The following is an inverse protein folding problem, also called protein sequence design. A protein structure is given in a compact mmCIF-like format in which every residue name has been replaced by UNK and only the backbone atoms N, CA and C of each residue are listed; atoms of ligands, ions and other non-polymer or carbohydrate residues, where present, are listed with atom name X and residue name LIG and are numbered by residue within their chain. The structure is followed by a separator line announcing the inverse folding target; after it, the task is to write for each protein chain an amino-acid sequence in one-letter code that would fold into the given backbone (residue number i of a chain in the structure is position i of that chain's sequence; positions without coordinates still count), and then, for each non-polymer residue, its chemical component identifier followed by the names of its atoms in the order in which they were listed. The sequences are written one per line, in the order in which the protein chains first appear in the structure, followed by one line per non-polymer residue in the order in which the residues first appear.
data_IF_918738517948
#
_entry.id   IF_918738517948
#
_cell.length_a   1.000
_cell.length_b   1.000
_cell.length_c   1.000
_cell.angle_alpha   90.00
_cell.angle_beta   90.00
_cell.angle_gamma   90.00
#
_symmetry.space_group_name_H-M   'P 1'
#
loop_
_entity.id
_entity.type
_entity.pdbx_description
1 polymer ?
#
# COMPACT_ATOMS: atom_id res chain seq x y z
N UNK A 1 48.87 2.11 -12.23
CA UNK A 1 47.36 1.51 -12.42
C UNK A 1 47.26 1.98 -10.84
N UNK A 2 46.26 3.18 -10.55
CA UNK A 2 45.64 2.87 -8.86
C UNK A 2 44.48 2.34 -8.43
N UNK A 3 44.94 1.23 -7.38
CA UNK A 3 43.65 0.78 -6.85
C UNK A 3 42.60 1.62 -6.94
N UNK A 4 41.22 1.44 -6.69
CA UNK A 4 40.12 1.76 -6.38
C UNK A 4 39.86 0.76 -5.35
N UNK A 5 40.15 1.19 -4.09
CA UNK A 5 39.64 0.46 -2.88
C UNK A 5 38.33 1.31 -2.64
N UNK A 6 37.08 0.21 -3.13
CA UNK A 6 35.67 0.11 -2.61
C UNK A 6 35.63 -0.08 -0.92
N UNK A 7 35.87 1.52 -0.20
CA UNK A 7 35.39 1.30 0.93
C UNK A 7 33.53 0.88 1.31
N UNK A 8 33.56 -0.56 0.92
CA UNK A 8 32.22 -0.94 1.51
C UNK A 8 32.19 -0.60 2.67
N UNK A 9 31.58 0.71 2.86
CA UNK A 9 30.92 0.81 4.66
C UNK A 9 29.91 -0.23 4.92
N UNK A 10 29.70 -1.16 5.42
CA UNK A 10 28.79 -2.18 6.01
C UNK A 10 28.24 -1.54 7.38
N UNK A 11 27.79 -0.33 6.93
CA UNK A 11 26.55 -0.12 8.51
C UNK A 11 25.81 -1.78 8.15
N UNK A 12 25.75 -2.38 9.17
CA UNK A 12 24.96 -3.76 9.24
C UNK A 12 23.35 -3.27 9.03
N UNK A 13 22.75 -2.96 8.14
CA UNK A 13 20.92 -3.20 8.39
C UNK A 13 20.62 -3.91 9.48
N UNK A 14 19.91 -3.61 10.12
CA UNK A 14 19.29 -4.70 11.35
C UNK A 14 18.61 -5.11 10.24
N UNK A 15 18.88 -6.48 9.97
CA UNK A 15 17.63 -7.13 9.38
C UNK A 15 16.56 -7.44 10.16
N UNK A 16 15.22 -6.79 10.26
CA UNK A 16 14.56 -7.44 10.52
C UNK A 16 13.76 -8.83 10.38
N UNK A 17 13.81 -9.21 11.39
CA UNK A 17 13.23 -10.89 11.15
C UNK A 17 11.66 -10.47 10.37
N UNK A 18 11.69 -11.72 9.71
CA UNK A 18 10.24 -11.48 9.13
C UNK A 18 8.40 -12.11 10.05
N UNK A 19 8.72 -12.71 11.23
CA UNK A 19 7.84 -12.68 12.21
C UNK A 19 7.78 -11.19 13.04
N UNK A 20 8.63 -10.97 13.35
CA UNK A 20 8.94 -9.71 13.99
C UNK A 20 8.22 -8.38 13.00
N UNK A 21 8.17 -8.29 11.04
CA UNK A 21 7.76 -7.66 11.12
C UNK A 21 6.11 -7.86 10.63
N UNK A 22 5.94 -8.62 10.30
CA UNK A 22 3.88 -8.94 10.54
C UNK A 22 3.54 -8.64 11.93
N UNK A 23 4.65 -8.62 12.48
CA UNK A 23 4.13 -8.09 14.36
C UNK A 23 3.88 -6.54 14.47
N UNK A 24 4.88 -6.29 13.45
CA UNK A 24 5.22 -3.99 14.19
C UNK A 24 4.35 -4.06 13.24
N UNK A 25 3.93 -4.09 12.03
CA UNK A 25 3.32 -3.43 11.07
C UNK A 25 1.83 -2.89 11.90
N UNK A 26 1.85 -1.85 11.29
CA UNK A 26 0.47 -1.15 11.67
C UNK A 26 0.06 0.18 10.79
N UNK A 27 -1.46 0.04 10.89
CA UNK A 27 -1.98 1.11 9.96
C UNK A 27 -1.84 2.71 10.37
N UNK A 28 -0.81 3.13 9.72
CA UNK A 28 -0.54 4.55 10.29
C UNK A 28 -1.97 5.29 9.15
N UNK A 29 -1.63 6.21 10.13
CA UNK A 29 -2.48 7.57 9.01
C UNK A 29 -2.47 8.74 9.69
N UNK A 30 -1.26 9.30 10.40
CA UNK A 30 -0.82 10.37 10.58
C UNK A 30 0.66 10.11 9.87
N UNK A 31 1.22 10.80 9.05
CA UNK A 31 2.79 11.14 8.94
C UNK A 31 3.29 12.51 9.07
N UNK A 32 4.64 12.29 9.13
CA UNK A 32 5.69 13.39 9.17
C UNK A 32 5.64 13.65 7.68
N UNK A 33 6.03 15.72 7.87
CA UNK A 33 6.47 15.96 6.81
C UNK A 33 7.30 15.50 5.77
N UNK A 34 8.59 14.65 6.00
CA UNK A 34 9.52 13.81 5.72
C UNK A 34 8.95 13.62 4.11
N UNK A 35 9.84 13.72 3.30
CA UNK A 35 9.29 13.38 1.94
C UNK A 35 9.81 11.79 2.01
N UNK A 36 9.32 10.66 1.15
CA UNK A 36 9.93 9.53 1.11
C UNK A 36 10.88 9.70 -0.23
N UNK A 37 11.85 9.08 -0.42
CA UNK A 37 12.90 8.79 -1.32
C UNK A 37 12.87 8.20 -2.56
N UNK A 38 12.85 8.54 -3.56
CA UNK A 38 12.35 7.86 -4.52
C UNK A 38 12.44 6.46 -5.00
N UNK A 39 14.20 6.12 -4.74
CA UNK A 39 14.41 4.79 -4.50
C UNK A 39 13.65 3.90 -3.27
N UNK A 40 13.46 4.66 -1.96
CA UNK A 40 12.63 3.53 -1.45
C UNK A 40 11.00 3.14 -1.59
N UNK A 41 10.59 3.87 -1.96
CA UNK A 41 9.45 3.76 -3.53
C UNK A 41 9.87 2.75 -4.20
N UNK A 42 10.60 2.92 -4.92
CA UNK A 42 10.78 1.85 -6.24
C UNK A 42 11.22 0.26 -5.30
N UNK A 43 12.07 0.48 -4.42
CA UNK A 43 12.08 -1.02 -3.72
C UNK A 43 11.00 -1.14 -3.12
N UNK A 44 9.95 -0.77 -2.88
CA UNK A 44 8.65 -1.45 -2.29
C UNK A 44 7.67 -1.97 -3.15
N UNK A 45 8.32 -1.23 -4.57
CA UNK A 45 7.27 -1.41 -5.57
C UNK A 45 7.67 -3.27 -5.92
N UNK A 46 9.40 -3.14 -6.19
CA UNK A 46 10.19 -3.79 -6.53
C UNK A 46 9.35 -5.42 -5.79
N UNK A 47 9.42 -5.46 -4.51
CA UNK A 47 9.33 -6.40 -3.56
C UNK A 47 8.10 -6.62 -3.70
N UNK A 48 6.86 -5.69 -3.81
CA UNK A 48 5.40 -6.05 -4.29
C UNK A 48 5.33 -6.78 -5.70
N UNK A 49 5.75 -6.57 -6.50
CA UNK A 49 5.75 -7.12 -7.98
C UNK A 49 6.11 -8.33 -7.87
N UNK A 50 6.77 -8.76 -6.62
CA UNK A 50 7.23 -10.35 -6.79
C UNK A 50 6.15 -11.49 -5.76
N UNK A 51 4.89 -10.85 -5.73
CA UNK A 51 3.99 -10.85 -4.92
C UNK A 51 3.09 -12.70 -5.85
N UNK A 52 2.88 -13.40 -5.57
CA UNK A 52 2.38 -14.65 -6.12
C UNK A 52 0.73 -14.46 -6.99
N UNK A 53 0.38 -14.64 -8.13
CA UNK A 53 -0.59 -14.38 -8.68
C UNK A 53 -1.22 -15.70 -9.21
N UNK A 54 -2.97 -15.42 -9.21
CA UNK A 54 -3.46 -17.09 -10.06
C UNK A 54 -2.84 -16.94 -11.21
N UNK A 55 -2.55 -18.30 -11.72
CA UNK A 55 -2.09 -18.64 -13.00
C UNK A 55 -0.78 -18.17 -13.34
N UNK A 56 0.14 -17.21 -12.57
CA UNK A 56 1.13 -16.36 -12.95
C UNK A 56 0.76 -15.21 -13.69
N UNK A 57 -0.73 -14.98 -13.91
CA UNK A 57 -1.07 -13.77 -14.45
C UNK A 57 -0.92 -12.69 -14.68
N UNK A 58 0.62 -12.26 -13.26
CA UNK A 58 0.83 -10.90 -13.18
C UNK A 58 -0.31 -9.87 -13.34
N UNK A 59 -1.71 -9.65 -13.30
CA UNK A 59 -2.47 -8.76 -13.21
C UNK A 59 -2.62 -7.63 -12.54
N UNK A 60 -1.47 -7.54 -11.64
CA UNK A 60 -1.47 -6.08 -10.57
C UNK A 60 -0.34 -5.19 -11.13
N UNK A 61 -1.20 -3.62 -11.37
CA UNK A 61 -0.49 -2.80 -11.87
C UNK A 61 -0.38 -1.70 -10.96
N UNK A 62 0.70 -0.84 -10.32
CA UNK A 62 0.76 -0.09 -9.86
C UNK A 62 0.65 1.88 -10.34
N UNK A 63 -0.20 2.54 -9.55
CA UNK A 63 0.22 4.02 -10.06
C UNK A 63 0.67 4.64 -8.84
N UNK A 64 1.78 5.23 -9.29
CA UNK A 64 2.12 5.94 -7.69
C UNK A 64 2.06 7.41 -7.88
N UNK A 65 1.42 8.32 -6.99
CA UNK A 65 1.11 9.83 -6.58
C UNK A 65 1.82 10.40 -5.99
N UNK A 66 2.92 11.08 -6.30
CA UNK A 66 3.42 11.98 -5.26
C UNK A 66 2.95 13.10 -5.15
N UNK A 67 2.97 13.92 -5.86
CA UNK A 67 1.53 15.33 -6.45
C UNK A 67 0.43 15.26 -5.34
N UNK A 68 0.89 16.22 -4.14
CA UNK A 68 0.15 16.34 -2.85
C UNK A 68 -1.30 16.82 -3.44
N UNK A 69 -1.44 18.05 -4.74
CA UNK A 69 -2.97 18.31 -4.91
C UNK A 69 -3.59 17.08 -5.48
N UNK A 70 -3.16 16.28 -6.11
CA UNK A 70 -3.93 14.72 -6.24
C UNK A 70 -3.95 14.08 -5.50
N UNK A 71 -2.88 13.50 -4.04
CA UNK A 71 -3.16 13.00 -3.43
C UNK A 71 -4.42 13.76 -2.29
N UNK A 72 -4.85 14.96 -2.26
CA UNK A 72 -5.37 15.44 -1.70
C UNK A 72 -7.17 15.74 -2.06
N UNK A 73 -6.93 15.54 -3.85
CA UNK A 73 -8.35 15.09 -4.57
C UNK A 73 -8.92 13.98 -3.99
N UNK A 74 -7.34 12.84 -4.03
CA UNK A 74 -7.91 11.60 -3.49
C UNK A 74 -8.29 11.23 -2.66
N UNK A 75 -8.41 11.93 -1.52
CA UNK A 75 -8.54 12.26 0.02
C UNK A 75 -10.22 12.17 0.23
N UNK A 76 -10.60 13.39 -1.15
CA UNK A 76 -12.25 12.92 -1.17
C UNK A 76 -12.96 11.55 -1.49
N UNK A 77 -12.68 10.90 -2.23
CA UNK A 77 -13.04 9.74 -2.93
C UNK A 77 -13.86 8.99 -1.91
N UNK A 78 -14.12 8.89 -0.69
CA UNK A 78 -15.03 8.53 -0.06
C UNK A 78 -15.38 9.76 1.22
N UNK A 79 -16.25 9.93 1.42
CA UNK A 79 -16.66 10.75 2.23
C UNK A 79 -16.52 10.17 3.90
N UNK A 80 -15.97 9.27 4.18
CA UNK A 80 -15.53 8.42 5.21
C UNK A 80 -14.30 7.44 4.92
N UNK A 81 -13.06 7.59 5.78
CA UNK A 81 -11.98 6.88 5.79
C UNK A 81 -11.02 7.20 5.06
N UNK A 82 -11.15 7.64 3.96
CA UNK A 82 -9.90 8.59 3.46
C UNK A 82 -9.60 9.64 3.33
N UNK A 83 -9.95 10.35 4.42
CA UNK A 83 -9.67 11.87 4.72
C UNK A 83 -8.44 12.02 4.84
N UNK A 84 -7.74 11.04 6.11
CA UNK A 84 -6.20 10.94 6.25
C UNK A 84 -4.95 11.04 5.39
N UNK A 85 -5.73 10.32 4.08
CA UNK A 85 -4.72 10.25 3.20
C UNK A 85 -4.16 11.53 2.44
N UNK A 86 -4.90 12.97 2.69
CA UNK A 86 -3.91 14.25 2.44
C UNK A 86 -2.83 14.20 2.97
N UNK A 87 -2.62 13.96 4.55
CA UNK A 87 -1.19 14.28 4.50
C UNK A 87 -0.04 13.01 4.54
N UNK A 88 -0.17 12.40 3.75
CA UNK A 88 0.67 11.52 3.47
C UNK A 88 1.67 11.73 1.96
N UNK A 89 2.64 11.81 2.24
CA UNK A 89 3.91 12.08 0.83
C UNK A 89 3.74 11.23 -0.36
N UNK A 90 3.11 10.08 -0.52
CA UNK A 90 2.77 9.53 -1.18
C UNK A 90 1.93 8.24 -1.41
N UNK A 91 1.12 8.08 -2.31
CA UNK A 91 0.02 6.94 -1.79
C UNK A 91 0.23 6.39 -3.81
N UNK A 92 0.31 4.99 -3.42
CA UNK A 92 -0.18 3.73 -4.02
C UNK A 92 -1.06 3.11 -4.41
N UNK A 93 -1.68 3.44 -5.66
CA UNK A 93 -3.09 2.95 -6.09
C UNK A 93 -3.09 1.78 -6.58
N UNK A 94 -3.40 0.25 -6.10
CA UNK A 94 -3.29 -1.04 -6.89
C UNK A 94 -4.29 -1.14 -7.50
N UNK A 95 -4.41 -1.36 -8.69
CA UNK A 95 -5.35 -1.66 -9.78
C UNK A 95 -4.88 -3.38 -10.21
N UNK A 96 -5.86 -3.61 -10.96
CA UNK A 96 -5.58 -5.31 -11.78
C UNK A 96 -6.45 -4.98 -12.73
N UNK A 97 -5.68 -5.92 -13.91
CA UNK A 97 -6.12 -5.86 -15.03
C UNK A 97 -7.21 -6.67 -15.27
N UNK A 98 -8.73 -6.80 -15.75
CA UNK A 98 -9.88 -7.51 -15.47
C UNK A 98 -9.77 -8.55 -16.66
N UNK A 99 -9.23 -8.11 -17.53
CA UNK A 99 -8.90 -9.07 -19.01
C UNK A 99 -7.77 -10.27 -18.30
N UNK A 100 -6.95 -9.98 -17.47
CA UNK A 100 -5.41 -10.94 -17.49
C UNK A 100 -6.59 -12.28 -16.82
N UNK A 101 -7.38 -11.88 -15.72
CA UNK A 101 -7.94 -13.04 -14.77
C UNK A 101 -9.56 -12.88 -14.29
N UNK A 102 -10.08 -13.40 -14.13
CA UNK A 102 -11.60 -13.02 -13.03
C UNK A 102 -10.80 -13.16 -11.40
N UNK A 103 -9.66 -13.72 -11.61
CA UNK A 103 -9.18 -13.12 -9.87
C UNK A 103 -8.06 -11.97 -9.73
N UNK A 104 -8.66 -11.01 -10.72
CA UNK A 104 -7.70 -9.67 -10.48
C UNK A 104 -7.65 -9.09 -9.13
N UNK A 105 -8.71 -9.77 -8.89
CA UNK A 105 -8.85 -9.05 -7.41
C UNK A 105 -8.20 -9.30 -5.86
N UNK A 106 -8.50 -10.58 -6.36
CA UNK A 106 -7.22 -11.10 -4.98
C UNK A 106 -5.58 -11.23 -5.28
N UNK A 107 -5.61 -11.37 -6.32
CA UNK A 107 -3.92 -10.95 -6.79
C UNK A 107 -3.45 -9.51 -6.70
N UNK A 108 -4.57 -8.49 -6.69
CA UNK A 108 -4.43 -7.00 -6.26
C UNK A 108 -4.44 -6.65 -4.65
N UNK A 109 -4.97 -7.47 -4.13
CA UNK A 109 -5.32 -7.67 -2.93
C UNK A 109 -4.16 -8.41 -2.31
N UNK A 110 -3.33 -9.38 -2.87
CA UNK A 110 -1.97 -10.02 -2.33
C UNK A 110 -1.01 -9.42 -2.44
N UNK A 111 -0.94 -8.13 -3.67
CA UNK A 111 0.28 -7.06 -4.06
C UNK A 111 -0.02 -6.46 -3.06
N UNK A 112 -0.70 -5.72 -2.53
CA UNK A 112 -1.16 -4.49 -1.55
C UNK A 112 -0.31 -4.98 -0.33
N UNK A 113 -0.66 -6.18 0.44
CA UNK A 113 -0.40 -6.77 1.25
C UNK A 113 1.54 -6.26 1.14
N UNK A 114 1.85 -7.40 0.22
CA UNK A 114 3.15 -6.59 -0.13
C UNK A 114 3.66 -5.81 0.03
N UNK A 115 2.98 -4.63 -0.61
CA UNK A 115 3.57 -3.29 -0.45
C UNK A 115 3.41 -2.61 0.90
N UNK A 116 2.55 -2.92 1.72
CA UNK A 116 2.41 -2.76 3.22
C UNK A 116 4.01 -3.28 3.66
N UNK A 117 4.10 -4.57 3.75
CA UNK A 117 4.88 -5.60 4.56
C UNK A 117 6.42 -4.83 4.02
N UNK A 118 6.60 -4.53 2.91
CA UNK A 118 8.01 -3.80 2.24
C UNK A 118 8.03 -2.47 2.52
N UNK A 119 6.94 -1.33 2.80
CA UNK A 119 7.09 -0.34 3.55
C UNK A 119 7.35 -0.57 4.74
N UNK A 120 6.96 -1.18 5.89
CA UNK A 120 6.99 -1.68 7.04
C UNK A 120 8.77 -2.19 7.31
N UNK A 121 9.19 -3.30 6.34
CA UNK A 121 10.85 -3.13 5.90
C UNK A 121 11.28 -2.12 6.09
N UNK A 122 10.90 -0.98 5.24
CA UNK A 122 11.71 0.35 4.97
C UNK A 122 11.66 1.18 5.51
N UNK A 123 10.88 1.03 6.89
CA UNK A 123 10.85 2.16 7.84
C UNK A 123 9.69 2.55 7.77
N UNK A 124 8.70 2.95 6.87
CA UNK A 124 7.47 3.62 6.84
C UNK A 124 6.53 2.75 7.41
N UNK A 125 5.54 3.72 7.46
CA UNK A 125 3.98 3.40 7.91
C UNK A 125 3.19 3.42 6.92
N UNK A 126 2.04 2.60 6.84
CA UNK A 126 1.25 2.46 5.57
C UNK A 126 -0.21 2.83 6.04
N UNK A 127 -1.11 2.75 5.32
CA UNK A 127 -2.66 2.53 5.88
C UNK A 127 -3.31 2.11 4.50
N UNK A 128 -4.08 1.15 4.18
CA UNK A 128 -5.08 0.79 3.15
C UNK A 128 -6.04 1.33 3.18
N UNK A 129 -6.79 1.59 2.26
CA UNK A 129 -7.93 2.77 2.13
C UNK A 129 -8.60 2.16 0.76
N UNK A 130 -9.83 0.81 0.80
CA UNK A 130 -10.26 0.17 0.17
C UNK A 130 -11.23 1.03 -1.05
N UNK A 131 -10.77 0.70 -2.15
CA UNK A 131 -11.79 0.91 -3.05
C UNK A 131 -12.84 0.98 -3.42
N UNK A 132 -12.47 -0.68 -4.27
CA UNK A 132 -13.49 -1.92 -4.67
C UNK A 132 -14.23 -1.76 -3.85
N UNK A 133 -15.72 -1.63 -4.59
CA UNK A 133 -16.96 -1.76 -4.26
C UNK A 133 -17.78 -0.90 -3.47
N UNK A 134 -16.75 0.45 -3.31
CA UNK A 134 -17.30 1.64 -1.90
C UNK A 134 -17.69 2.57 -2.91
N UNK A 135 -18.94 2.81 -2.00
CA UNK A 135 -19.52 4.10 -2.62
C UNK A 135 -19.01 5.30 -2.38
N UNK A 136 -18.81 6.64 -3.29
CA UNK A 136 -17.86 7.98 -2.99
C UNK A 136 -19.03 8.54 -1.93
N UNK A 137 -20.38 8.35 -1.64
CA UNK A 137 -20.94 9.45 -0.68
C UNK A 137 -21.64 7.82 0.30
N UNK A 138 -21.86 8.04 1.35
CA UNK A 138 -22.41 6.53 1.73
C UNK A 138 -23.60 6.78 1.84
N UNK A 139 -24.34 5.94 1.20
CA UNK A 139 -26.05 5.90 1.30
C UNK A 139 -26.46 6.38 0.14
N UNK A 140 -25.72 7.21 -0.81
CA UNK A 140 -26.15 7.96 -2.26
C UNK A 140 -25.40 7.47 -3.77
N UNK A 141 -25.91 6.13 -3.17
CA UNK A 141 -25.27 4.92 -4.78
C UNK A 141 -25.25 5.87 -5.93
N UNK A 142 -26.22 7.00 -6.03
CA UNK A 142 -26.15 7.92 -7.80
C UNK A 142 -24.86 8.75 -7.72
N UNK A 143 -24.51 8.99 -6.73
CA UNK A 143 -22.76 9.89 -6.40
C UNK A 143 -22.29 9.18 -6.95
N UNK A 144 -22.28 8.01 -7.47
CA UNK A 144 -21.43 6.63 -8.19
C UNK A 144 -20.33 5.97 -6.65
N UNK A 145 -19.27 5.14 -7.66
CA UNK A 145 -18.21 4.53 -6.32
C UNK A 145 -17.49 5.58 -6.28
N UNK A 146 -16.52 5.11 -5.32
CA UNK A 146 -14.89 5.64 -5.49
C UNK A 146 -14.15 5.48 -6.31
N UNK A 147 -13.98 4.34 -6.95
CA UNK A 147 -13.48 4.40 -8.57
C UNK A 147 -13.48 5.51 -9.17
N UNK A 148 -15.07 5.22 -9.15
CA UNK A 148 -15.54 6.52 -10.79
C UNK A 148 -15.27 7.70 -10.23
N UNK A 149 -15.00 8.03 -8.87
CA UNK A 149 -14.34 9.60 -8.89
C UNK A 149 -13.29 9.74 -9.11
N UNK A 150 -12.26 8.89 -8.51
CA UNK A 150 -10.75 8.76 -9.29
C UNK A 150 -10.91 9.16 -10.69
N UNK A 151 -11.68 8.14 -11.30
CA UNK A 151 -11.18 8.10 -12.95
C UNK A 151 -11.74 9.57 -13.74
N UNK A 152 -12.14 10.38 -12.53
CA UNK A 152 -12.19 11.73 -13.28
C UNK A 152 -11.28 12.78 -13.27
N UNK A 153 -10.27 12.52 -12.52
CA UNK A 153 -9.19 13.07 -12.72
C UNK A 153 -7.52 12.42 -12.61
N UNK A 154 -7.78 10.62 -12.31
CA UNK A 154 -6.26 10.06 -12.88
C UNK A 154 -6.74 9.35 -14.00
N UNK A 155 -5.51 9.01 -14.66
CA UNK A 155 -5.59 8.42 -16.10
C UNK A 155 -5.86 6.43 -16.10
N UNK A 156 -6.48 6.07 -15.42
CA UNK A 156 -6.66 4.90 -14.89
C UNK A 156 -7.59 3.79 -16.38
N UNK A 157 -6.51 3.24 -16.88
CA UNK A 157 -7.33 2.42 -17.65
C UNK A 157 -8.90 2.03 -17.76
N UNK A 158 -9.68 1.65 -18.76
CA UNK A 158 -10.83 1.40 -18.67
C UNK A 158 -10.87 -0.48 -18.01
N UNK A 159 -10.14 -0.93 -18.81
CA UNK A 159 -9.56 -2.56 -18.29
C UNK A 159 -9.45 -2.74 -17.09
N UNK A 160 -8.47 -1.77 -16.22
CA UNK A 160 -8.20 -1.61 -14.50
C UNK A 160 -9.40 -1.55 -13.97
N UNK A 161 -9.55 -1.93 -13.30
CA UNK A 161 -10.11 -2.07 -11.77
C UNK A 161 -8.90 -2.05 -10.16
N UNK A 162 -9.63 -0.77 -9.20
CA UNK A 162 -9.35 -0.50 -8.60
C UNK A 162 -9.44 -0.93 -7.31
N UNK A 163 -8.66 -1.99 -6.57
CA UNK A 163 -8.78 -2.50 -5.48
C UNK A 163 -8.64 -1.52 -4.14
N UNK A 164 -7.25 -0.73 -4.04
CA UNK A 164 -6.76 -0.01 -3.21
C UNK A 164 -6.03 0.99 -3.48
N UNK A 165 -5.99 2.07 -2.35
CA UNK A 165 -4.93 2.83 -2.26
C UNK A 165 -4.00 2.97 -1.12
N UNK A 166 -2.76 2.51 -1.34
CA UNK A 166 -1.79 2.19 0.13
C UNK A 166 -1.15 3.81 0.50
N UNK A 167 -1.65 4.43 1.09
CA UNK A 167 -1.23 5.73 1.95
C UNK A 167 0.34 5.40 2.72
N UNK A 168 1.51 5.86 1.90
CA UNK A 168 2.69 5.92 2.86
C UNK A 168 3.22 6.85 3.22
N UNK A 169 3.97 6.41 4.76
CA UNK A 169 5.26 7.93 4.91
C UNK A 169 5.90 7.50 6.07
N UNK A 170 6.80 8.08 6.69
CA UNK A 170 7.51 8.55 8.07
C UNK A 170 6.31 8.20 8.74
N UNK A 171 6.52 7.79 9.97
CA UNK A 171 5.76 8.16 11.63
C UNK A 171 6.07 9.25 12.15
N UNK A 172 5.41 9.86 12.29
CA UNK A 172 5.72 11.11 13.43
C UNK A 172 5.89 10.90 14.57
N UNK A 173 5.63 9.57 15.25
CA UNK A 173 5.67 8.87 16.40
C UNK A 173 7.09 8.29 16.63
N UNK A 174 7.75 8.56 17.97
CA UNK A 174 9.34 8.34 17.73
C UNK A 174 9.21 6.31 18.10
N UNK A 175 7.76 6.14 18.64
CA UNK A 175 8.01 4.58 18.80
C UNK A 175 6.13 4.35 18.39
N UNK A 176 6.46 2.78 17.99
CA UNK A 176 5.22 2.43 17.52
C UNK A 176 4.01 1.88 18.95
N UNK A 177 2.64 2.46 18.22
CA UNK A 177 1.66 1.72 19.56
C UNK A 177 1.86 0.77 19.75
N UNK A 178 1.83 0.29 21.12
CA UNK A 178 1.34 -1.38 20.96
C UNK A 178 0.54 -1.67 20.47
N UNK A 179 0.58 -3.15 20.42
CA UNK A 179 -0.48 -4.15 19.44
C UNK A 179 -0.96 -4.59 20.48
N UNK A 180 -2.68 -4.78 21.49
CA UNK A 180 -3.40 -5.31 22.35
C UNK A 180 -3.04 -6.86 21.76
N UNK A 181 -2.67 -7.70 23.06
CA UNK A 181 -2.84 -8.86 23.10
C UNK A 181 -4.26 -9.76 22.54
N UNK A 182 -4.53 -10.64 21.13
CA UNK A 182 -5.34 -10.74 20.99
C UNK A 182 -5.78 -12.39 21.10
N UNK A 183 -6.35 -13.05 21.89
CA UNK A 183 -6.58 -14.33 21.63
C UNK A 183 -7.54 -14.93 20.11
N UNK A 184 -6.50 -15.51 19.45
CA UNK A 184 -6.86 -15.84 17.92
C UNK A 184 -7.05 -17.43 18.19
N UNK A 185 -6.65 -18.26 19.10
CA UNK A 185 -7.27 -19.52 19.27
C UNK A 185 -8.34 -20.48 18.81
N UNK A 186 -9.51 -19.72 18.43
CA UNK A 186 -10.66 -19.96 18.04
C UNK A 186 -10.74 -19.80 16.16
N UNK A 187 -9.56 -19.13 16.09
CA UNK A 187 -9.46 -18.97 14.63
C UNK A 187 -8.74 -20.13 13.99
N UNK A 188 -7.95 -21.11 14.22
CA UNK A 188 -7.28 -22.30 13.89
C UNK A 188 -7.68 -23.63 14.12
N UNK A 189 -7.74 -24.24 13.23
CA UNK A 189 -8.63 -25.76 13.59
C UNK A 189 -7.46 -26.62 13.19
N UNK A 190 -6.82 -27.22 14.63
CA UNK A 190 -5.88 -28.31 13.87
C UNK A 190 -6.84 -30.02 14.31
N UNK A 191 -6.69 -30.55 12.60
CA UNK A 191 -7.17 -31.58 12.30
C UNK A 191 -6.21 -33.38 12.57
N UNK A 192 -5.91 -34.14 13.09
CA UNK A 192 -4.36 -34.66 13.88
C UNK A 192 -5.19 -35.86 13.29
#
# INVERSE_FOLDING_TARGET
MPEFTYFCNKQTEKRMDFFELVKSRRSLRKFSERRVESHVVEKILEAALTAPSSRSSRSTHFMVIENSDLIRHMSYMRDYGSAFMAEAPVVVLVMGDKRATDLWLDNAAISATFVQLAAEAAGLGSCWVHVEGREHMKGHPEMGTAESYLRTFLPIPEEFGVECAIAMGYSPYEQPRPRPEQDNSDKVVWLK
#
